data_IF_504498415939
#
_entry.id   IF_504498415939
#
_cell.length_a   1.000
_cell.length_b   1.000
_cell.length_c   1.000
_cell.angle_alpha   90.00
_cell.angle_beta   90.00
_cell.angle_gamma   90.00
#
_symmetry.space_group_name_H-M   'P 1'
#
loop_
_entity.id
_entity.type
_entity.pdbx_description
1 polymer ?
#
# COMPACT_ATOMS: atom_id res chain seq x y z
N UNK A 1 16.87 -18.15 -1.85
CA UNK A 1 15.61 -17.90 -1.42
C UNK A 1 16.27 -16.22 -1.25
N UNK A 2 15.52 -14.98 -1.65
CA UNK A 2 15.53 -14.26 -0.97
C UNK A 2 15.32 -13.75 -0.14
N UNK A 3 16.40 -13.00 1.14
CA UNK A 3 16.05 -12.84 2.27
C UNK A 3 15.32 -11.54 2.87
N UNK A 4 14.52 -10.88 3.31
CA UNK A 4 13.87 -10.08 3.72
C UNK A 4 14.65 -8.97 4.11
N UNK A 5 15.51 -9.26 5.03
CA UNK A 5 16.64 -8.48 6.29
C UNK A 5 17.73 -7.65 5.05
N UNK A 6 17.94 -8.52 3.60
CA UNK A 6 18.27 -7.58 2.70
C UNK A 6 17.64 -6.84 1.64
N UNK A 7 16.44 -6.55 1.99
CA UNK A 7 15.52 -5.64 1.12
C UNK A 7 15.10 -4.50 2.25
N UNK A 8 14.90 -2.94 1.27
CA UNK A 8 13.17 -2.42 2.16
C UNK A 8 12.78 -2.48 3.07
N UNK A 9 12.24 -3.84 2.86
CA UNK A 9 11.12 -4.56 3.77
C UNK A 9 12.33 -4.53 5.19
N UNK A 10 13.11 -4.95 4.89
CA UNK A 10 14.04 -5.86 6.34
C UNK A 10 13.74 -4.82 7.48
N UNK A 11 13.89 -3.42 7.53
CA UNK A 11 13.26 -2.79 9.28
C UNK A 11 12.11 -3.09 9.76
N UNK A 12 11.29 -2.85 8.62
CA UNK A 12 9.99 -2.61 9.13
C UNK A 12 9.13 -4.11 9.22
N UNK A 13 9.74 -5.38 8.68
CA UNK A 13 9.85 -6.66 9.45
C UNK A 13 10.57 -6.37 10.89
N UNK A 14 11.72 -6.13 10.75
CA UNK A 14 12.43 -6.16 12.21
C UNK A 14 11.62 -5.17 13.63
N UNK A 15 10.87 -4.28 13.09
CA UNK A 15 10.12 -3.43 14.06
C UNK A 15 8.45 -4.19 14.19
N UNK A 16 8.42 -5.56 13.52
CA UNK A 16 6.98 -6.35 13.60
C UNK A 16 5.66 -5.42 12.99
N UNK A 17 6.10 -4.58 12.03
CA UNK A 17 5.05 -3.79 11.40
C UNK A 17 4.68 -4.52 9.87
N UNK A 18 4.80 -5.58 9.66
CA UNK A 18 4.20 -6.66 8.70
C UNK A 18 3.43 -7.30 9.24
N UNK A 19 2.15 -7.29 9.10
CA UNK A 19 1.36 -8.28 9.71
C UNK A 19 0.25 -8.55 8.44
N UNK A 20 -0.72 -9.63 9.02
CA UNK A 20 -1.64 -10.33 8.55
C UNK A 20 -1.39 -10.63 6.58
N UNK A 21 -0.03 -11.29 7.17
CA UNK A 21 0.57 -11.71 5.44
C UNK A 21 -0.23 -12.78 4.79
N UNK A 22 -0.88 -12.34 3.36
CA UNK A 22 -1.29 -13.40 2.65
C UNK A 22 -0.01 -14.04 1.88
N UNK A 23 0.50 -12.88 1.40
CA UNK A 23 2.25 -13.62 0.60
C UNK A 23 3.32 -12.51 1.36
N UNK A 24 4.17 -13.29 1.49
CA UNK A 24 5.70 -13.02 2.12
C UNK A 24 6.68 -14.21 1.84
N UNK A 25 7.55 -13.49 0.63
CA UNK A 25 8.81 -14.44 0.06
C UNK A 25 9.38 -14.06 -1.30
N UNK A 26 10.01 -14.85 -1.85
CA UNK A 26 10.57 -15.00 -3.12
C UNK A 26 9.86 -14.57 -4.15
N UNK A 27 9.24 -13.90 -5.13
CA UNK A 27 8.52 -13.47 -6.04
C UNK A 27 9.10 -14.41 -7.60
N UNK A 28 8.32 -14.50 -8.84
CA UNK A 28 9.19 -15.30 -9.73
C UNK A 28 10.35 -15.17 -10.31
N UNK A 29 10.84 -13.41 -10.14
CA UNK A 29 11.94 -13.07 -10.30
C UNK A 29 13.06 -13.15 -9.59
N UNK A 30 14.17 -12.90 -10.06
CA UNK A 30 15.19 -13.60 -8.83
C UNK A 30 15.94 -12.19 -7.99
N UNK A 31 15.97 -12.56 -6.87
CA UNK A 31 16.61 -11.19 -5.74
C UNK A 31 15.35 -10.56 -5.76
N UNK A 32 14.10 -10.78 -6.31
CA UNK A 32 12.91 -10.25 -5.45
C UNK A 32 11.95 -10.46 -4.70
N UNK A 33 11.68 -10.20 -3.93
CA UNK A 33 10.61 -9.97 -2.90
C UNK A 33 9.51 -9.31 -2.55
N UNK A 34 8.39 -10.10 -2.59
CA UNK A 34 6.73 -9.45 -2.32
C UNK A 34 6.44 -9.85 -0.79
N UNK A 35 5.51 -8.76 -0.54
CA UNK A 35 4.74 -8.63 0.81
C UNK A 35 3.39 -8.31 0.17
N UNK A 36 2.21 -9.29 0.57
CA UNK A 36 0.89 -8.74 0.50
C UNK A 36 0.10 -9.28 1.85
N UNK A 37 -0.27 -7.91 2.60
CA UNK A 37 -0.42 -8.22 3.94
C UNK A 37 -0.78 -6.72 4.33
N UNK A 38 -0.25 -6.03 5.98
CA UNK A 38 -1.09 -5.19 6.72
C UNK A 38 0.42 -4.52 7.09
N UNK A 39 0.41 -3.23 6.66
CA UNK A 39 1.89 -2.55 7.60
C UNK A 39 1.72 -1.77 8.84
N UNK A 40 1.40 -1.94 10.00
CA UNK A 40 1.12 -1.22 11.43
C UNK A 40 1.88 -0.13 10.99
N UNK A 41 0.99 1.39 11.21
CA UNK A 41 1.77 2.43 11.41
C UNK A 41 1.27 2.74 12.55
N UNK A 42 0.91 2.86 13.32
CA UNK A 42 0.71 2.62 14.93
C UNK A 42 0.03 1.51 15.82
N UNK A 43 1.24 1.08 16.45
CA UNK A 43 1.06 0.22 17.61
C UNK A 43 0.34 1.14 18.63
N UNK A 44 -0.91 0.20 19.51
CA UNK A 44 -1.64 -0.06 20.88
C UNK A 44 -0.74 0.43 21.50
N UNK A 45 -0.93 0.79 22.65
CA UNK A 45 -0.46 1.19 24.24
C UNK A 45 -0.37 -0.52 24.93
N UNK A 46 0.79 -1.29 25.17
CA UNK A 46 1.30 -2.35 25.73
C UNK A 46 0.72 -2.32 26.52
N UNK A 47 -0.81 -3.66 27.24
CA UNK A 47 -0.61 -3.45 28.50
C UNK A 47 -0.13 -5.10 28.71
N UNK A 48 0.72 -5.55 29.38
CA UNK A 48 1.24 -6.74 30.15
C UNK A 48 1.76 -7.50 28.30
N UNK A 49 1.40 -9.25 28.54
CA UNK A 49 2.01 -10.14 27.41
C UNK A 49 0.89 -9.99 26.28
N UNK A 50 0.25 -9.63 26.55
CA UNK A 50 -1.55 -9.17 25.16
C UNK A 50 -0.36 -8.48 23.90
N UNK A 51 0.01 -9.35 22.79
CA UNK A 51 0.06 -9.14 21.67
C UNK A 51 -1.43 -8.32 21.00
N UNK A 52 -1.09 -7.48 21.43
CA UNK A 52 -2.33 -6.07 20.41
C UNK A 52 -2.58 -6.16 18.79
N UNK A 53 -3.66 -6.11 18.10
CA UNK A 53 -3.43 -5.41 16.98
C UNK A 53 -2.84 -3.90 16.71
N UNK A 54 -2.80 -3.30 15.78
CA UNK A 54 -1.85 -2.02 15.49
C UNK A 54 -3.39 -1.32 15.63
N UNK A 55 -2.91 0.00 15.97
CA UNK A 55 -4.16 0.93 16.34
C UNK A 55 -4.74 1.42 14.81
N UNK A 56 -4.11 1.28 14.02
CA UNK A 56 -4.15 1.61 12.17
C UNK A 56 -2.85 0.96 11.55
N UNK A 57 -3.20 0.74 10.50
CA UNK A 57 -2.61 0.08 9.60
C UNK A 57 -2.45 0.94 7.99
N UNK A 58 -1.83 0.51 7.28
CA UNK A 58 -2.26 -0.06 5.93
C UNK A 58 -2.14 -1.16 5.49
N UNK A 59 -3.94 -1.13 5.11
CA UNK A 59 -3.90 -2.31 4.66
C UNK A 59 -4.09 -2.84 3.50
N UNK A 60 -3.92 -3.96 2.97
CA UNK A 60 -4.16 -4.82 1.96
C UNK A 60 -2.92 -4.19 0.80
N UNK A 61 -1.71 -3.83 1.74
CA UNK A 61 -0.62 -3.69 1.11
C UNK A 61 -0.17 -4.35 -0.39
N UNK A 62 0.15 -4.10 -1.25
CA UNK A 62 1.02 -4.60 -2.29
C UNK A 62 2.22 -3.87 -2.80
N UNK A 63 3.20 -5.06 -2.34
CA UNK A 63 4.51 -4.33 -2.97
C UNK A 63 5.84 -5.73 -3.36
N UNK A 64 6.43 -5.15 -4.12
CA UNK A 64 7.43 -6.11 -4.32
C UNK A 64 9.13 -4.86 -4.07
N UNK A 65 10.18 -5.65 -3.99
CA UNK A 65 11.13 -4.82 -3.59
C UNK A 65 12.72 -5.73 -3.83
N UNK A 66 13.46 -4.91 -4.61
CA UNK A 66 14.68 -5.97 -5.01
C UNK A 66 15.92 -5.97 -4.13
N UNK A 67 16.60 -7.23 -3.98
CA UNK A 67 17.90 -7.48 -2.96
C UNK A 67 18.66 -6.59 -3.01
N UNK A 68 18.88 -5.57 -2.36
CA UNK A 68 20.26 -4.67 -2.45
C UNK A 68 19.76 -3.25 -2.58
N UNK A 69 18.50 -3.34 -2.98
CA UNK A 69 17.50 -1.87 -2.92
C UNK A 69 17.26 -0.86 -1.80
N UNK A 70 17.53 0.12 -1.17
CA UNK A 70 17.38 0.65 -0.12
C UNK A 70 15.58 1.06 -0.63
N UNK A 71 15.25 1.07 -1.37
CA UNK A 71 14.02 2.09 -1.56
C UNK A 71 12.90 0.97 -2.23
N UNK A 72 11.73 1.10 -1.59
CA UNK A 72 10.28 0.39 -2.62
C UNK A 72 9.87 1.09 -4.17
N UNK A 73 10.19 0.57 -5.19
CA UNK A 73 9.89 0.75 -6.26
C UNK A 73 8.54 1.32 -6.40
N UNK A 74 7.09 0.37 -5.90
CA UNK A 74 6.13 0.15 -6.15
C UNK A 74 5.39 -0.11 -5.02
N UNK A 75 4.37 0.55 -4.11
CA UNK A 75 3.56 0.05 -2.87
C UNK A 75 1.75 0.74 -3.32
N UNK A 76 1.67 0.04 -3.52
CA UNK A 76 -0.34 0.17 -2.99
C UNK A 76 -0.50 -0.57 -1.96
N UNK A 77 -1.72 0.04 -1.29
CA UNK A 77 -2.38 0.11 0.23
C UNK A 77 -3.49 0.59 0.35
N UNK A 78 -4.21 0.27 1.38
CA UNK A 78 -5.83 0.58 1.68
C UNK A 78 -5.71 1.62 2.90
N UNK A 79 -6.06 3.43 3.04
CA UNK A 79 -6.25 3.68 4.32
C UNK A 79 -7.42 3.99 4.37
N UNK A 80 -8.13 3.57 5.83
CA UNK A 80 -9.21 3.84 6.59
C UNK A 80 -9.25 5.13 6.64
N UNK A 81 -8.49 6.59 7.06
CA UNK A 81 -8.62 7.62 6.91
C UNK A 81 -7.15 8.59 6.48
N UNK A 82 -7.68 9.35 5.40
CA UNK A 82 -6.36 9.98 4.56
C UNK A 82 -5.46 10.60 5.52
N UNK A 83 -6.21 11.01 6.27
CA UNK A 83 -5.13 11.53 7.55
C UNK A 83 -3.96 11.12 8.17
N UNK A 84 -3.90 9.59 7.80
CA UNK A 84 -3.33 8.77 8.25
C UNK A 84 -2.08 8.40 7.23
N UNK A 85 -1.95 9.23 6.02
CA UNK A 85 -0.97 9.75 4.37
C UNK A 85 0.30 10.16 5.50
N UNK A 86 0.16 11.04 6.37
CA UNK A 86 1.65 11.60 7.08
C UNK A 86 2.58 10.51 7.92
N UNK A 87 1.22 9.64 8.72
CA UNK A 87 1.84 8.13 9.31
C UNK A 87 2.38 7.46 8.31
N UNK A 88 2.37 7.18 7.01
CA UNK A 88 2.91 6.74 5.87
C UNK A 88 4.39 6.72 5.31
N UNK A 89 4.13 8.31 5.37
CA UNK A 89 5.42 8.65 4.81
C UNK A 89 6.32 9.11 6.19
N UNK A 90 6.21 8.90 7.12
CA UNK A 90 6.69 8.47 8.20
C UNK A 90 7.55 7.07 8.78
N UNK A 91 6.82 6.18 8.84
CA UNK A 91 6.98 5.03 8.96
C UNK A 91 7.79 4.17 7.79
N UNK A 92 7.24 4.79 5.91
CA UNK A 92 8.24 4.07 5.62
C UNK A 92 9.63 5.22 5.26
N UNK A 93 9.78 5.81 5.72
CA UNK A 93 10.59 7.17 5.56
C UNK A 93 11.84 5.77 5.21
N UNK A 94 12.92 6.52 4.29
CA UNK A 94 14.21 5.97 4.01
C UNK A 94 14.19 4.67 3.26
N UNK A 95 12.13 4.11 2.80
CA UNK A 95 12.02 3.18 2.34
C UNK A 95 11.75 3.62 1.02
N UNK A 96 11.21 4.87 0.92
CA UNK A 96 10.31 5.99 -0.35
C UNK A 96 11.58 6.44 -1.45
N UNK A 97 11.30 6.67 -2.44
CA UNK A 97 11.84 7.50 -3.28
C UNK A 97 11.12 7.93 -4.03
N UNK A 98 11.79 9.09 -5.15
CA UNK A 98 10.79 10.35 -5.51
C UNK A 98 10.50 10.03 -7.29
N UNK A 99 10.69 8.82 -7.24
CA UNK A 99 10.88 8.03 -8.43
C UNK A 99 9.57 6.91 -8.52
N UNK A 100 9.52 6.84 -7.00
CA UNK A 100 8.78 5.37 -6.84
C UNK A 100 6.99 5.69 -7.43
N UNK A 101 6.01 4.64 -7.29
CA UNK A 101 4.91 4.55 -7.78
C UNK A 101 4.01 4.33 -6.36
N UNK A 102 3.32 4.94 -5.82
CA UNK A 102 2.96 5.00 -4.14
C UNK A 102 1.37 5.72 -4.87
N UNK A 103 0.26 4.34 -4.45
CA UNK A 103 -0.90 4.44 -4.24
C UNK A 103 -1.52 4.20 -3.06
N UNK A 104 -2.70 5.09 -2.74
CA UNK A 104 -3.22 5.10 -1.20
C UNK A 104 -4.82 5.09 -1.52
N UNK A 105 -5.12 4.13 -1.40
CA UNK A 105 -6.82 4.09 -1.45
C UNK A 105 -7.81 4.25 -0.45
N UNK A 106 -8.06 5.41 -0.18
CA UNK A 106 -8.69 6.28 0.83
C UNK A 106 -10.27 5.29 0.89
N UNK A 107 -10.66 5.17 2.21
CA UNK A 107 -12.06 5.10 2.34
C UNK A 107 -12.55 6.62 2.59
N UNK A 108 -12.37 7.38 2.70
CA UNK A 108 -13.30 8.52 3.47
C UNK A 108 -12.69 10.08 2.17
N UNK A 109 -12.96 9.69 1.35
CA UNK A 109 -13.01 11.07 0.23
C UNK A 109 -13.62 10.76 -0.49
N UNK A 110 -14.12 11.78 -1.43
CA UNK A 110 -15.02 12.02 -2.51
C UNK A 110 -14.74 10.78 -3.79
N UNK A 111 -16.01 9.79 -3.78
CA UNK A 111 -15.41 9.03 -5.04
C UNK A 111 -15.34 9.41 -6.10
N UNK A 112 -15.07 10.52 -6.69
CA UNK A 112 -14.81 10.84 -7.86
C UNK A 112 -13.39 11.60 -7.85
N UNK A 113 -12.98 11.75 -6.54
CA UNK A 113 -11.58 12.56 -6.69
C UNK A 113 -10.53 11.71 -6.90
N UNK A 114 -9.04 11.86 -7.37
CA UNK A 114 -8.07 11.65 -7.41
C UNK A 114 -7.22 12.81 -8.01
N UNK A 115 -6.28 12.97 -6.74
CA UNK A 115 -4.96 13.80 -6.82
C UNK A 115 -3.47 12.86 -6.49
N UNK A 116 -2.91 14.00 -6.48
CA UNK A 116 -1.13 13.35 -6.51
C UNK A 116 -1.37 14.66 -5.19
N UNK A 117 -0.55 13.90 -3.63
CA UNK A 117 0.28 14.57 -2.83
C UNK A 117 1.69 14.64 -2.72
N UNK A 118 2.40 15.54 -2.27
CA UNK A 118 4.01 15.26 -1.95
C UNK A 118 4.04 15.63 -0.70
N UNK A 119 4.47 14.67 0.09
CA UNK A 119 5.36 14.78 1.55
C UNK A 119 6.52 14.14 1.67
N UNK A 120 6.72 15.14 1.98
CA UNK A 120 8.52 15.26 2.11
C UNK A 120 9.49 15.07 1.27
N UNK A 121 8.87 15.09 0.07
CA UNK A 121 9.76 14.90 -1.44
C UNK A 121 8.97 13.68 -2.07
N UNK A 122 8.18 12.87 -1.35
CA UNK A 122 7.79 11.48 -1.96
C UNK A 122 6.29 12.21 -2.54
N UNK A 123 5.68 11.50 -3.72
CA UNK A 123 4.74 11.92 -4.19
C UNK A 123 3.67 10.18 -4.24
N UNK A 124 2.26 10.75 -3.75
CA UNK A 124 1.43 9.30 -3.19
C UNK A 124 0.25 9.72 -4.10
N UNK A 125 -0.15 9.05 -5.31
CA UNK A 125 -1.40 8.95 -5.83
C UNK A 125 -2.49 8.64 -4.47
N UNK A 126 -3.22 9.58 -4.43
CA UNK A 126 -4.83 9.36 -3.69
C UNK A 126 -5.51 8.76 -4.30
N UNK A 127 -6.57 7.91 -4.10
CA UNK A 127 -7.39 7.33 -4.58
C UNK A 127 -8.49 6.78 -4.17
N UNK A 128 -9.92 7.16 -4.69
CA UNK A 128 -10.99 6.42 -3.45
C UNK A 128 -11.30 4.94 -3.39
N UNK A 129 -11.54 4.55 -2.46
CA UNK A 129 -12.09 3.21 -2.43
C UNK A 129 -13.01 2.85 -1.29
N UNK A 130 -14.53 2.08 -2.06
CA UNK A 130 -15.15 1.67 -0.87
C UNK A 130 -15.59 0.53 -0.56
N UNK A 131 -16.22 -0.28 -1.48
CA UNK A 131 -16.83 -1.96 -1.03
C UNK A 131 -15.59 -2.28 -2.02
N UNK A 132 -14.42 -2.26 -2.70
CA UNK A 132 -13.26 -3.11 -3.51
C UNK A 132 -12.38 -2.80 -2.98
N UNK A 133 -11.27 -4.01 -3.67
CA UNK A 133 -9.84 -4.29 -2.79
C UNK A 133 -9.01 -3.78 -2.94
N UNK A 134 -7.80 -3.02 -3.12
CA UNK A 134 -6.70 -2.92 -3.66
C UNK A 134 -6.53 -3.36 -4.23
N UNK A 135 -6.50 -4.68 -4.34
CA UNK A 135 -6.37 -5.56 -5.19
C UNK A 135 -7.31 -5.23 -6.79
N UNK A 136 -8.41 -4.81 -7.08
CA UNK A 136 -9.08 -5.06 -8.55
C UNK A 136 -8.90 -3.95 -8.38
N UNK A 137 -8.76 -2.21 -7.50
CA UNK A 137 -8.46 -1.02 -8.24
C UNK A 137 -7.28 -0.97 -8.39
N UNK A 138 -6.06 -1.66 -8.27
CA UNK A 138 -5.06 -1.72 -8.77
C UNK A 138 -5.07 -2.38 -9.92
N UNK A 139 -5.78 -2.99 -10.42
CA UNK A 139 -6.00 -3.97 -11.65
C UNK A 139 -6.73 -3.31 -12.89
N UNK A 140 -7.82 -2.56 -12.18
CA UNK A 140 -8.11 -1.74 -13.08
C UNK A 140 -7.70 -0.37 -13.92
N UNK A 141 -6.88 -0.15 -12.67
CA UNK A 141 -6.27 1.19 -12.50
C UNK A 141 -5.15 0.80 -13.52
N UNK A 142 -4.38 -0.40 -13.93
CA UNK A 142 -3.26 -0.58 -14.70
C UNK A 142 -4.01 -1.40 -16.18
N UNK A 143 -5.73 -1.98 -16.29
CA UNK A 143 -5.79 -2.44 -17.26
C UNK A 143 -5.60 -4.21 -17.24
N UNK A 144 -5.25 -4.55 -16.35
CA UNK A 144 -4.71 -5.94 -16.05
C UNK A 144 -6.31 -6.81 -16.11
N UNK A 145 -6.35 -7.46 -17.15
CA UNK A 145 -7.22 -8.28 -17.04
C UNK A 145 -7.44 -9.50 -16.05
N UNK A 146 -8.64 -10.40 -15.71
CA UNK A 146 -8.56 -11.71 -14.55
C UNK A 146 -7.84 -12.82 -15.89
N UNK A 147 -8.00 -12.51 -17.64
CA UNK A 147 -7.48 -13.75 -17.79
C UNK A 147 -6.13 -13.71 -18.33
N UNK A 148 -5.30 -12.33 -17.92
CA UNK A 148 -3.75 -12.69 -17.71
C UNK A 148 -3.27 -13.14 -16.75
N UNK A 149 -3.61 -12.98 -15.60
CA UNK A 149 -2.89 -13.68 -14.44
C UNK A 149 -3.73 -15.03 -14.12
N UNK A 150 -4.88 -15.27 -14.83
CA UNK A 150 -5.53 -16.70 -14.08
C UNK A 150 -4.52 -17.75 -14.01
N UNK A 151 -3.62 -17.97 -14.94
CA UNK A 151 -2.94 -19.36 -14.92
C UNK A 151 -1.45 -19.07 -14.17
N UNK A 152 -1.02 -17.74 -13.60
CA UNK A 152 -0.24 -17.77 -12.67
C UNK A 152 -0.16 -18.36 -11.25
N UNK A 153 0.67 -18.01 -10.66
CA UNK A 153 0.75 -18.68 -8.82
C UNK A 153 0.76 -17.42 -8.11
N UNK A 154 0.85 -16.94 -7.25
CA UNK A 154 0.45 -16.26 -6.21
C UNK A 154 1.67 -14.97 -6.55
N UNK A 155 2.87 -15.71 -6.24
CA UNK A 155 4.20 -14.74 -6.72
C UNK A 155 3.93 -14.45 -8.00
N UNK A 156 3.64 -14.80 -8.76
CA UNK A 156 3.48 -14.68 -10.67
C UNK A 156 2.42 -13.61 -10.72
N UNK A 157 1.15 -13.94 -10.26
CA UNK A 157 0.56 -12.93 -10.08
C UNK A 157 0.56 -11.13 -9.41
N UNK A 158 1.41 -11.08 -8.66
CA UNK A 158 1.98 -10.07 -7.84
C UNK A 158 2.92 -9.34 -9.06
N UNK A 159 3.90 -10.02 -9.63
CA UNK A 159 4.80 -9.35 -10.32
C UNK A 159 4.71 -8.97 -11.15
N UNK A 160 3.11 -9.44 -11.61
CA UNK A 160 2.41 -8.98 -13.03
C UNK A 160 1.85 -7.67 -13.09
N UNK A 161 1.30 -8.03 -11.96
CA UNK A 161 0.22 -6.59 -11.40
C UNK A 161 1.21 -5.16 -11.12
N UNK A 162 2.62 -6.03 -10.44
CA UNK A 162 3.09 -4.45 -9.84
C UNK A 162 4.29 -4.21 -11.06
N UNK A 163 4.40 -4.77 -12.17
CA UNK A 163 5.38 -4.39 -12.96
C UNK A 163 4.38 -3.39 -13.94
N UNK A 164 3.59 -3.45 -14.03
CA UNK A 164 2.51 -3.15 -14.78
C UNK A 164 2.24 -1.62 -14.08
N UNK A 165 2.22 -1.55 -12.97
CA UNK A 165 2.19 -0.41 -12.03
C UNK A 165 2.95 0.61 -11.95
N UNK A 166 4.57 -0.06 -12.18
CA UNK A 166 5.40 1.06 -12.40
C UNK A 166 5.54 1.83 -13.73
N UNK A 167 5.88 3.09 -13.34
CA UNK A 167 5.34 4.34 -14.11
C UNK A 167 4.15 4.98 -15.04
N UNK A 168 3.29 4.33 -13.89
CA UNK A 168 1.71 5.23 -13.77
C UNK A 168 2.12 6.23 -13.41
N UNK A 169 2.22 7.24 -14.39
CA UNK A 169 2.06 8.42 -14.87
C UNK A 169 0.67 9.10 -14.54
N UNK A 170 -0.01 9.46 -13.45
CA UNK A 170 -1.25 9.71 -13.43
C UNK A 170 -1.14 11.15 -13.67
N UNK A 171 -2.24 11.51 -14.59
CA UNK A 171 -1.67 12.85 -14.47
C UNK A 171 -3.21 13.41 -13.74
N UNK A 172 -3.12 13.22 -12.35
CA UNK A 172 -4.31 13.58 -11.30
C UNK A 172 -3.72 15.36 -11.16
N UNK A 173 -4.53 15.95 -10.09
CA UNK A 173 -4.05 17.31 -9.97
C UNK A 173 -3.42 16.76 -8.65
N UNK A 174 -2.30 17.68 -8.63
CA UNK A 174 -1.76 17.79 -7.33
C UNK A 174 -2.07 18.91 -6.06
N UNK A 175 -2.94 18.27 -5.18
CA UNK A 175 -2.84 19.69 -3.49
C UNK A 175 -2.31 19.19 -2.52
N UNK A 176 -2.33 20.41 -1.91
CA UNK A 176 -1.51 20.06 -0.30
C UNK A 176 -2.46 19.54 0.36
N UNK A 177 -1.33 18.66 1.08
CA UNK A 177 -1.98 17.68 2.36
C UNK A 177 -2.87 18.48 3.32
N UNK A 178 -2.45 19.54 3.57
CA UNK A 178 -3.32 20.54 4.59
C UNK A 178 -5.02 20.69 3.41
N UNK A 179 -4.93 20.74 1.98
CA UNK A 179 -6.48 20.60 1.68
C UNK A 179 -6.47 19.55 1.14
N UNK A 180 -6.44 17.78 1.17
CA UNK A 180 -6.67 17.07 1.29
C UNK A 180 -7.21 16.63 2.69
N UNK A 181 -6.34 17.11 3.97
CA UNK A 181 -7.03 17.54 5.28
C UNK A 181 -8.48 17.97 5.25
N UNK A 182 -8.82 18.83 4.65
CA UNK A 182 -10.30 20.03 4.35
C UNK A 182 -11.25 18.71 3.84
N UNK A 183 -10.40 18.35 2.58
CA UNK A 183 -11.65 17.35 1.23
C UNK A 183 -12.22 16.38 1.85
N UNK A 184 -11.55 15.65 2.83
CA UNK A 184 -11.82 14.53 3.84
C UNK A 184 -12.90 14.49 4.08
N UNK A 185 -13.93 13.35 3.81
CA UNK A 185 -15.27 13.12 4.28
C UNK A 185 -15.18 12.31 6.07
N UNK A 186 -16.14 12.15 6.44
CA UNK A 186 -16.29 11.16 8.00
C UNK A 186 -15.87 9.94 7.08
N UNK A 187 -15.24 9.23 8.24
CA UNK A 187 -14.79 7.80 7.65
C UNK A 187 -16.35 6.61 7.80
N UNK A 188 -16.34 5.60 6.86
CA UNK A 188 -17.36 4.80 6.04
C UNK A 188 -16.75 3.96 6.66
N UNK A 189 -19.19 3.29 7.02
CA UNK A 189 -18.53 1.88 7.75
C UNK A 189 -18.46 1.27 6.41
N UNK A 190 -17.66 0.07 5.97
CA UNK A 190 -17.15 -0.86 4.85
C UNK A 190 -18.39 -1.85 5.10
N UNK A 191 -18.93 -2.35 6.00
CA UNK A 191 -19.68 -3.45 6.04
C UNK A 191 -20.94 -3.08 6.39
N UNK A 192 -21.27 -2.07 6.12
CA UNK A 192 -23.03 -1.25 6.23
C UNK A 192 -23.81 -1.74 5.22
N UNK A 193 -23.26 -2.17 3.92
CA UNK A 193 -24.33 -2.68 2.93
C UNK A 193 -24.10 -4.13 2.76
N UNK A 194 -22.96 -4.81 3.76
CA UNK A 194 -22.31 -6.33 3.41
C UNK A 194 -24.13 -6.86 3.78
N UNK A 195 -24.63 -7.67 3.30
CA UNK A 195 -25.30 -8.90 3.54
C UNK A 195 -24.84 -10.14 4.56
N UNK A 196 -25.58 -9.61 6.03
CA UNK A 196 -25.48 -10.26 6.86
C UNK A 196 -25.05 -12.25 6.87
#
# INVERSE_FOLDING_TARGET
MTAIENTALGRLENEGRLLNAIFKGGTTKEGRFGFRGDIALKFQAQVADEKRPPHYSIEQVLTVVQQGERSISVLAGYLHCFAYLADVANVLDGALSPDGSYFMFCNNIDLLAKYRIKLRGITFNVLPCDESTVWKEMMDLVGVDKNDIKKLDAPGKLDYLLDASKGVDASYDEISYEDGLKRMEPVRNRNENRPV
#
